data_IF_951504085263
#
_entry.id   IF_951504085263
#
_cell.length_a   1.000
_cell.length_b   1.000
_cell.length_c   1.000
_cell.angle_alpha   90.00
_cell.angle_beta   90.00
_cell.angle_gamma   90.00
#
_symmetry.space_group_name_H-M   'P 1'
#
loop_
_entity.id
_entity.type
_entity.pdbx_description
1 polymer ?
#
# COMPACT_ATOMS: atom_id res chain seq x y z
N UNK A 1 -2.15 -33.26 -2.92
CA UNK A 1 -1.74 -33.45 -1.34
C UNK A 1 -1.19 -32.37 -0.64
N UNK A 2 0.41 -32.26 -0.88
CA UNK A 2 1.39 -31.79 -0.96
C UNK A 2 1.18 -30.36 -0.85
N UNK A 3 0.86 -29.85 -2.45
CA UNK A 3 0.45 -28.08 -2.56
C UNK A 3 -0.74 -27.73 -2.02
N UNK A 4 -1.72 -28.36 -1.66
CA UNK A 4 -2.78 -27.53 -0.44
C UNK A 4 -2.18 -27.33 0.40
N UNK A 5 -1.52 -27.94 0.85
CA UNK A 5 -1.04 -27.89 2.56
C UNK A 5 -0.05 -26.21 2.10
N UNK A 6 0.72 -26.44 1.48
CA UNK A 6 1.94 -25.44 1.33
C UNK A 6 0.75 -24.11 0.74
N UNK A 7 -0.30 -24.08 0.21
CA UNK A 7 -1.31 -23.37 -0.08
C UNK A 7 -1.83 -22.59 0.99
N UNK A 8 -1.93 -23.39 2.09
CA UNK A 8 -3.04 -23.47 3.46
C UNK A 8 -2.32 -22.53 3.90
N UNK A 9 -0.73 -22.84 4.32
CA UNK A 9 0.51 -22.26 5.27
C UNK A 9 0.55 -20.50 4.42
N UNK A 10 0.77 -20.94 3.60
CA UNK A 10 1.09 -19.45 2.63
C UNK A 10 -0.46 -18.39 2.89
N UNK A 11 -1.11 -18.97 2.77
CA UNK A 11 -2.50 -17.95 2.42
C UNK A 11 -2.93 -18.09 4.39
N UNK A 12 -2.61 -18.49 4.99
CA UNK A 12 -2.96 -18.48 6.51
C UNK A 12 -1.36 -17.22 6.89
N UNK A 13 -0.29 -17.38 6.49
CA UNK A 13 0.41 -16.50 6.78
C UNK A 13 -0.04 -15.04 6.22
N UNK A 14 -0.77 -14.72 5.07
CA UNK A 14 -1.15 -13.78 4.04
C UNK A 14 -2.25 -13.41 5.54
N UNK A 15 -2.73 -13.92 5.82
CA UNK A 15 -4.42 -13.60 6.68
C UNK A 15 -4.14 -13.22 7.78
N UNK A 16 -2.20 -13.29 8.68
CA UNK A 16 -2.14 -12.86 10.11
C UNK A 16 -1.15 -11.89 9.26
N UNK A 17 -0.52 -11.83 8.53
CA UNK A 17 0.73 -10.52 8.56
C UNK A 17 -0.54 -9.52 8.03
N UNK A 18 -1.81 -9.81 7.43
CA UNK A 18 -2.04 -8.54 6.42
C UNK A 18 -2.98 -7.99 7.33
N UNK A 19 -4.30 -9.00 8.22
CA UNK A 19 -5.48 -8.38 8.94
C UNK A 19 -5.11 -8.09 10.39
N UNK A 20 -3.95 -8.86 10.75
CA UNK A 20 -3.48 -9.03 12.48
C UNK A 20 -2.56 -8.06 12.82
N UNK A 21 -1.00 -8.37 12.02
CA UNK A 21 0.20 -8.11 12.10
C UNK A 21 0.05 -6.40 12.25
N UNK A 22 0.24 -5.89 10.73
CA UNK A 22 0.18 -4.25 10.61
C UNK A 22 -1.13 -3.69 11.11
N UNK A 23 -2.34 -4.10 10.89
CA UNK A 23 -3.27 -3.37 11.74
C UNK A 23 -2.87 -3.03 13.03
N UNK A 24 -2.44 -3.76 13.83
CA UNK A 24 -2.34 -3.87 15.32
C UNK A 24 -0.55 -2.96 14.86
N UNK A 25 -0.19 -2.91 14.22
CA UNK A 25 0.89 -1.66 14.32
C UNK A 25 0.95 -0.79 14.40
N UNK A 26 -0.25 -0.23 13.68
CA UNK A 26 -0.80 0.73 12.95
C UNK A 26 -1.51 1.32 14.06
N UNK A 27 -2.35 0.75 14.89
CA UNK A 27 -3.23 0.98 15.98
C UNK A 27 -2.01 1.50 16.83
N UNK A 28 -1.34 0.45 17.45
CA UNK A 28 -0.54 0.91 18.54
C UNK A 28 0.54 2.33 18.22
N UNK A 29 0.73 3.10 16.99
CA UNK A 29 1.42 4.17 16.74
C UNK A 29 0.36 5.40 16.70
N UNK A 30 -0.91 4.98 16.45
CA UNK A 30 -2.14 5.67 16.67
C UNK A 30 -2.13 6.32 18.18
N UNK A 31 -2.38 5.47 18.82
CA UNK A 31 -2.07 5.07 20.77
C UNK A 31 -1.04 5.85 20.97
N UNK A 32 0.24 5.58 21.26
CA UNK A 32 1.65 6.26 21.15
C UNK A 32 1.63 7.88 20.90
N UNK A 33 0.96 8.33 19.71
CA UNK A 33 1.02 9.68 19.24
C UNK A 33 0.25 10.38 19.84
N UNK A 34 -1.43 9.85 20.60
CA UNK A 34 -2.08 10.49 21.56
C UNK A 34 -1.34 11.00 22.82
N UNK A 35 -1.00 9.62 23.05
CA UNK A 35 -0.07 9.65 24.52
C UNK A 35 1.26 10.39 24.84
N UNK A 36 1.71 10.97 23.44
CA UNK A 36 3.37 11.48 23.73
C UNK A 36 3.08 12.56 22.88
N UNK A 37 1.96 13.24 22.57
CA UNK A 37 1.44 14.44 21.56
C UNK A 37 0.23 14.72 21.85
N UNK A 38 -0.14 14.84 23.29
CA UNK A 38 -1.73 15.41 23.57
C UNK A 38 -2.37 16.18 22.78
N UNK A 39 -3.56 16.70 22.60
CA UNK A 39 -4.08 17.71 21.62
C UNK A 39 -3.66 19.01 23.08
N UNK A 40 -3.86 18.88 24.60
CA UNK A 40 -3.32 20.01 25.36
C UNK A 40 -1.81 20.88 25.09
N UNK A 41 -1.09 19.82 24.45
CA UNK A 41 0.44 20.50 24.31
C UNK A 41 0.32 21.03 22.27
N UNK A 42 -0.46 19.74 21.78
CA UNK A 42 0.06 20.04 20.22
C UNK A 42 -1.79 20.13 19.35
N UNK A 43 -2.26 20.92 20.25
CA UNK A 43 -3.77 21.27 19.68
C UNK A 43 -3.91 21.33 17.97
N UNK A 44 -2.37 22.08 17.47
CA UNK A 44 -2.65 21.74 15.80
C UNK A 44 -2.57 20.42 15.40
N UNK A 45 -2.37 19.61 15.67
CA UNK A 45 -2.41 17.69 15.21
C UNK A 45 -3.71 17.38 15.24
N UNK A 46 -4.47 18.25 16.02
CA UNK A 46 -6.38 17.26 16.46
C UNK A 46 -7.07 18.28 16.01
N UNK A 47 -7.79 18.18 14.87
CA UNK A 47 -8.80 19.33 14.08
C UNK A 47 -10.54 18.23 14.63
N UNK A 48 -9.95 17.52 15.32
CA UNK A 48 -11.39 17.07 16.25
C UNK A 48 -10.91 16.46 17.65
N UNK A 49 -12.44 16.10 18.26
CA UNK A 49 -11.87 15.82 19.27
C UNK A 49 -11.29 13.67 19.45
N UNK A 50 -10.79 13.70 20.37
CA UNK A 50 -9.89 12.61 20.85
C UNK A 50 -10.96 11.41 20.76
N UNK A 51 -12.42 11.48 21.12
CA UNK A 51 -13.15 10.60 21.39
C UNK A 51 -13.70 10.35 19.56
N UNK A 52 -13.80 10.74 18.68
CA UNK A 52 -13.86 10.78 17.30
C UNK A 52 -12.34 9.97 16.51
N UNK A 53 -11.46 10.16 17.28
CA UNK A 53 -10.17 9.21 16.64
C UNK A 53 -10.21 7.67 17.06
N UNK A 54 -10.71 7.82 18.77
CA UNK A 54 -10.56 6.53 19.22
C UNK A 54 -11.63 5.70 18.71
N UNK A 55 -13.01 6.22 18.12
CA UNK A 55 -14.01 5.91 17.29
C UNK A 55 -13.46 5.09 16.16
N UNK A 56 -12.08 5.77 15.60
CA UNK A 56 -11.85 5.65 13.98
C UNK A 56 -11.01 4.24 14.61
N UNK A 57 -10.10 4.25 15.30
CA UNK A 57 -9.75 3.55 16.03
C UNK A 57 -10.17 2.05 16.43
N UNK A 58 -10.80 1.83 16.85
CA UNK A 58 -12.00 0.77 17.27
C UNK A 58 -12.66 0.05 16.35
N UNK A 59 -13.16 1.29 15.20
CA UNK A 59 -13.90 0.64 14.19
C UNK A 59 -12.37 -0.43 12.93
N UNK A 60 -11.56 0.53 12.92
CA UNK A 60 -10.37 0.07 11.87
C UNK A 60 -9.81 -1.26 12.83
N UNK A 61 -10.29 -1.03 14.14
CA UNK A 61 -9.64 -2.38 14.54
C UNK A 61 -10.62 -3.82 14.63
N UNK A 62 -12.22 -3.38 14.85
CA UNK A 62 -13.14 -4.23 14.63
C UNK A 62 -13.04 -4.65 13.27
N UNK A 63 -12.88 -3.79 11.86
CA UNK A 63 -13.36 -4.39 10.40
C UNK A 63 -12.31 -5.64 10.40
N UNK A 64 -10.61 -5.01 10.80
CA UNK A 64 -9.50 -6.07 10.48
C UNK A 64 -9.84 -7.76 11.50
N UNK A 65 -10.51 -7.41 12.91
CA UNK A 65 -10.74 -8.23 13.29
C UNK A 65 -12.02 -9.45 12.65
N UNK A 66 -12.85 -8.89 12.17
CA UNK A 66 -13.87 -9.55 11.12
C UNK A 66 -13.05 -10.06 9.70
N UNK A 67 -12.13 -9.08 9.44
CA UNK A 67 -11.71 -10.20 8.26
C UNK A 67 -11.03 -10.81 8.27
N UNK A 68 -9.69 -11.13 9.72
CA UNK A 68 -8.97 -12.15 10.16
C UNK A 68 -9.84 -13.33 10.27
N UNK A 69 -10.88 -13.23 11.08
CA UNK A 69 -11.50 -14.63 11.60
C UNK A 69 -12.16 -15.27 10.48
N UNK A 70 -12.84 -14.19 9.34
CA UNK A 70 -13.35 -14.72 7.70
C UNK A 70 -12.36 -15.48 7.32
N UNK A 71 -11.06 -15.03 7.10
CA UNK A 71 -10.12 -15.62 6.33
C UNK A 71 -9.31 -17.15 7.33
N UNK A 72 -9.12 -16.94 8.66
CA UNK A 72 -9.51 -18.27 9.36
C UNK A 72 -10.13 -19.03 9.02
N UNK A 73 -11.79 -18.76 9.27
CA UNK A 73 -12.64 -19.47 8.76
C UNK A 73 -12.47 -20.30 6.96
N UNK A 74 -11.90 -19.25 6.29
CA UNK A 74 -11.77 -20.03 4.24
C UNK A 74 -10.34 -21.04 4.54
N UNK A 75 -9.91 -20.58 5.70
CA UNK A 75 -8.57 -21.74 5.62
C UNK A 75 -8.97 -23.23 6.17
N UNK A 76 -10.29 -23.29 6.99
CA UNK A 76 -10.54 -24.31 8.18
C UNK A 76 -11.59 -25.18 7.08
N UNK A 77 -12.82 -24.15 6.26
CA UNK A 77 -13.59 -24.29 5.14
C UNK A 77 -12.39 -25.50 3.85
N UNK A 78 -11.83 -24.94 3.70
CA UNK A 78 -11.12 -25.11 2.95
C UNK A 78 -10.31 -26.94 3.19
N UNK A 79 -9.44 -26.76 4.07
CA UNK A 79 -9.04 -28.37 5.10
C UNK A 79 -10.22 -29.18 4.74
N UNK A 80 -11.19 -28.83 5.26
CA UNK A 80 -12.53 -29.56 5.86
C UNK A 80 -13.29 -30.53 4.33
N UNK A 81 -13.26 -29.46 3.76
CA UNK A 81 -13.96 -30.44 2.28
C UNK A 81 -13.09 -30.69 1.48
N UNK A 82 -11.48 -30.65 1.78
CA UNK A 82 -10.37 -30.66 1.00
C UNK A 82 -10.84 -30.54 -0.83
N UNK A 83 -11.38 -29.25 -0.86
CA UNK A 83 -11.62 -28.18 -1.73
C UNK A 83 -10.57 -28.54 -2.89
N UNK A 84 -10.77 -28.45 -4.36
CA UNK A 84 -9.70 -28.57 -5.81
C UNK A 84 -9.89 -26.99 -5.52
N UNK A 85 -8.13 -26.27 -5.14
CA UNK A 85 -7.63 -25.08 -5.17
C UNK A 85 -7.31 -24.79 -6.24
N UNK A 86 -7.26 -25.82 -6.78
CA UNK A 86 -6.58 -24.95 -8.55
C UNK A 86 -7.77 -24.68 -9.51
N UNK A 87 -9.09 -25.37 -9.14
CA UNK A 87 -9.97 -25.00 -10.31
C UNK A 87 -10.76 -23.63 -10.35
N UNK A 88 -10.44 -23.39 -9.02
CA UNK A 88 -11.69 -21.92 -8.83
C UNK A 88 -11.23 -20.75 -7.81
N UNK A 89 -9.90 -20.91 -6.88
CA UNK A 89 -9.40 -19.86 -6.27
C UNK A 89 -8.73 -18.53 -6.47
N UNK A 90 -8.07 -18.48 -7.58
CA UNK A 90 -7.71 -17.08 -7.76
C UNK A 90 -8.59 -16.13 -7.73
N UNK A 91 -9.42 -15.83 -8.24
CA UNK A 91 -10.57 -14.66 -7.99
C UNK A 91 -11.06 -14.36 -6.23
N UNK A 92 -11.13 -15.85 -5.58
CA UNK A 92 -11.44 -15.61 -4.11
C UNK A 92 -10.37 -14.99 -4.08
N UNK A 93 -9.24 -15.43 -3.65
CA UNK A 93 -7.74 -15.03 -2.83
C UNK A 93 -7.83 -13.51 -3.18
N UNK A 94 -7.87 -13.10 -4.69
CA UNK A 94 -7.72 -11.47 -4.68
C UNK A 94 -8.61 -11.00 -4.49
N UNK A 95 -9.85 -11.42 -4.61
CA UNK A 95 -10.95 -10.67 -3.72
C UNK A 95 -10.90 -10.51 -2.43
N UNK A 96 -10.42 -11.71 -1.97
CA UNK A 96 -10.18 -11.71 -0.31
C UNK A 96 -9.04 -10.54 -0.02
N UNK A 97 -7.49 -10.60 -0.48
CA UNK A 97 -6.97 -9.60 -0.76
C UNK A 97 -7.16 -8.56 -0.07
N UNK A 98 -8.13 -7.96 -1.67
CA UNK A 98 -9.04 -6.63 -1.62
C UNK A 98 -9.37 -6.85 -0.55
N UNK A 99 -10.43 -6.89 0.08
CA UNK A 99 -11.32 -7.06 1.34
C UNK A 99 -10.50 -6.40 2.46
N UNK A 100 -8.94 -7.41 2.66
CA UNK A 100 -8.21 -7.36 3.43
C UNK A 100 -7.43 -5.68 3.43
N UNK A 101 -7.19 -5.24 2.35
CA UNK A 101 -6.43 -4.28 1.83
C UNK A 101 -7.55 -2.90 2.44
N UNK A 102 -8.57 -3.09 2.22
CA UNK A 102 -9.84 -2.24 2.24
C UNK A 102 -9.85 -1.34 3.72
N UNK A 103 -9.19 -1.62 4.70
CA UNK A 103 -9.45 -0.98 5.96
C UNK A 103 -8.21 0.05 5.70
N UNK A 104 -7.46 -0.10 5.26
CA UNK A 104 -6.05 0.58 5.19
C UNK A 104 -6.45 1.53 4.23
N UNK A 105 -6.64 1.69 3.36
CA UNK A 105 -7.67 2.50 1.54
C UNK A 105 -8.60 3.63 2.45
N UNK A 106 -9.39 2.59 3.17
CA UNK A 106 -10.39 3.47 4.05
C UNK A 106 -9.79 4.73 5.11
N UNK A 107 -8.65 4.69 5.40
CA UNK A 107 -7.87 5.12 6.63
C UNK A 107 -7.66 6.22 5.46
N UNK A 108 -7.06 5.49 4.51
CA UNK A 108 -6.28 6.73 3.73
C UNK A 108 -7.56 7.85 2.89
N UNK A 109 -8.00 7.39 2.52
CA UNK A 109 -9.07 8.29 2.15
C UNK A 109 -9.62 9.39 3.51
N UNK A 110 -10.04 8.88 4.71
CA UNK A 110 -10.34 9.83 5.65
C UNK A 110 -8.97 10.36 6.23
N UNK A 111 -7.94 9.67 5.75
CA UNK A 111 -6.88 11.07 6.53
C UNK A 111 -6.74 11.99 5.25
N UNK A 112 -7.37 12.21 3.80
CA UNK A 112 -7.63 13.24 3.04
C UNK A 112 -8.53 14.01 3.63
N UNK A 113 -9.57 13.56 3.99
CA UNK A 113 -10.59 14.05 5.11
C UNK A 113 -10.04 15.06 6.48
N UNK A 114 -9.24 14.52 6.87
CA UNK A 114 -8.72 14.94 8.12
C UNK A 114 -7.62 15.93 7.81
N UNK A 115 -6.86 15.82 6.63
CA UNK A 115 -6.10 17.16 6.39
C UNK A 115 -6.76 18.20 5.23
N UNK A 116 -8.11 17.71 5.07
CA UNK A 116 -8.98 19.61 4.34
C UNK A 116 -9.43 19.89 6.34
N UNK A 117 -9.41 19.45 7.16
CA UNK A 117 -10.36 19.95 8.41
C UNK A 117 -9.01 20.64 9.21
N UNK A 118 -7.96 20.23 8.99
CA UNK A 118 -6.47 20.99 9.04
C UNK A 118 -6.62 22.09 8.25
N UNK A 119 -6.80 22.39 7.46
CA UNK A 119 -6.23 23.21 6.48
C UNK A 119 -7.53 24.53 6.78
N UNK A 120 -8.90 23.53 7.39
CA UNK A 120 -9.92 24.89 7.54
C UNK A 120 -9.60 25.77 9.10
N UNK A 121 -8.98 24.61 10.07
CA UNK A 121 -8.21 24.84 11.32
C UNK A 121 -7.26 26.21 11.28
N UNK A 122 -6.62 25.95 10.22
CA UNK A 122 -5.20 26.84 10.24
C UNK A 122 -5.96 28.19 9.91
N UNK A 123 -5.43 29.32 10.88
CA UNK A 123 -5.64 30.77 10.99
C UNK A 123 -4.50 31.67 10.60
N UNK A 124 -3.71 30.45 10.78
CA UNK A 124 -2.41 31.48 9.98
C UNK A 124 -2.28 32.12 8.68
N UNK A 125 -1.74 33.32 8.67
CA UNK A 125 -1.88 34.47 7.47
C UNK A 125 -0.77 34.47 6.47
N UNK A 126 -0.13 33.60 7.21
CA UNK A 126 1.60 33.34 5.98
C UNK A 126 1.84 31.81 5.52
N UNK A 127 1.87 32.10 4.27
CA UNK A 127 2.22 30.73 3.59
C UNK A 127 3.36 30.90 3.94
N UNK A 128 4.31 30.00 4.38
CA UNK A 128 5.94 30.02 4.29
C UNK A 128 5.95 29.13 3.53
N UNK A 129 6.52 29.53 2.13
CA UNK A 129 6.98 28.02 1.09
C UNK A 129 8.47 28.43 0.99
N UNK A 130 9.41 27.24 1.40
CA UNK A 130 10.20 26.71 0.88
C UNK A 130 10.36 26.63 -0.64
N UNK A 131 11.12 27.78 -1.65
CA UNK A 131 10.90 27.54 -2.79
C UNK A 131 12.67 26.56 -3.48
N UNK A 132 12.43 25.25 -3.07
CA UNK A 132 12.90 24.48 -3.82
C UNK A 132 12.94 23.59 -4.52
N UNK A 133 12.96 23.92 -5.74
CA UNK A 133 12.23 22.77 -7.19
C UNK A 133 12.62 21.64 -6.69
N UNK A 134 11.31 20.64 -6.47
CA UNK A 134 11.26 19.41 -6.78
C UNK A 134 11.53 18.13 -7.86
N UNK A 135 12.21 17.83 -8.21
CA UNK A 135 12.81 17.06 -8.99
C UNK A 135 12.34 15.63 -9.29
N UNK A 136 12.35 14.91 -9.63
CA UNK A 136 12.02 13.27 -9.15
C UNK A 136 13.09 12.56 -8.78
N UNK A 137 14.44 12.47 -9.55
CA UNK A 137 15.64 12.29 -9.00
C UNK A 137 16.14 12.85 -7.45
N UNK A 138 15.49 13.77 -6.91
CA UNK A 138 16.01 13.91 -4.96
C UNK A 138 15.01 13.07 -4.33
N UNK A 139 14.37 12.07 -5.37
CA UNK A 139 13.48 11.14 -3.89
C UNK A 139 13.11 9.67 -4.81
N UNK A 140 13.89 9.76 -5.46
CA UNK A 140 14.26 8.38 -6.03
C UNK A 140 15.59 7.85 -6.71
N UNK A 141 16.34 7.18 -6.29
CA UNK A 141 17.77 6.72 -7.26
C UNK A 141 17.13 6.06 -8.68
N UNK A 142 18.32 6.62 -10.12
CA UNK A 142 18.08 6.62 -10.97
C UNK A 142 18.16 5.63 -11.51
N UNK A 143 19.10 4.59 -10.89
CA UNK A 143 19.09 3.09 -10.63
C UNK A 143 17.60 2.17 -10.71
N UNK A 144 17.16 2.98 -9.58
CA UNK A 144 15.42 1.85 -9.22
C UNK A 144 14.64 2.31 -10.39
N UNK A 145 14.92 3.33 -10.70
CA UNK A 145 13.83 4.16 -12.23
C UNK A 145 13.86 2.75 -13.42
N UNK A 146 15.70 3.04 -13.65
CA UNK A 146 16.18 2.32 -14.24
C UNK A 146 15.74 1.13 -14.65
N UNK A 147 15.94 -0.04 -13.89
CA UNK A 147 16.05 -1.15 -13.19
C UNK A 147 14.02 -1.02 -13.34
N UNK A 148 13.20 -0.62 -13.51
CA UNK A 148 11.77 -0.01 -13.17
C UNK A 148 11.32 -0.32 -14.84
N UNK A 149 11.91 0.23 -15.56
CA UNK A 149 12.02 0.69 -16.97
C UNK A 149 12.22 -0.62 -17.75
N UNK A 150 13.32 -1.24 -17.32
CA UNK A 150 13.94 -2.11 -17.91
C UNK A 150 13.14 -3.84 -17.55
N UNK A 151 12.80 -4.04 -16.79
CA UNK A 151 11.96 -5.04 -16.11
C UNK A 151 10.50 -5.07 -17.04
N UNK A 152 10.06 -3.77 -17.00
CA UNK A 152 9.18 -3.40 -17.93
C UNK A 152 9.01 -3.63 -19.54
N UNK A 153 10.30 -3.09 -19.83
CA UNK A 153 10.76 -3.64 -21.44
C UNK A 153 10.66 -5.29 -21.48
N UNK A 154 11.25 -5.87 -20.82
CA UNK A 154 11.76 -7.03 -20.55
C UNK A 154 10.34 -8.10 -20.56
N UNK A 155 9.54 -7.92 -20.14
CA UNK A 155 8.55 -8.43 -20.16
C UNK A 155 7.31 -8.14 -21.00
N UNK A 156 7.43 -6.96 -21.92
CA UNK A 156 6.90 -6.93 -23.05
C UNK A 156 7.25 -7.74 -24.02
N UNK A 157 8.71 -7.76 -24.10
CA UNK A 157 9.18 -8.72 -25.10
C UNK A 157 8.90 -10.38 -24.30
N UNK A 158 9.34 -10.67 -23.52
CA UNK A 158 8.44 -11.61 -23.06
C UNK A 158 7.60 -12.28 -23.27
N UNK A 159 6.37 -11.41 -22.87
CA UNK A 159 5.21 -11.76 -23.16
C UNK A 159 4.58 -12.08 -24.59
N UNK A 160 4.95 -11.30 -25.86
CA UNK A 160 5.09 -11.23 -27.01
C UNK A 160 5.94 -12.64 -27.55
N UNK A 161 7.17 -13.23 -27.22
CA UNK A 161 7.73 -14.50 -27.39
C UNK A 161 6.81 -15.64 -26.88
N UNK A 162 6.18 -15.36 -25.27
CA UNK A 162 5.49 -16.54 -25.26
C UNK A 162 4.40 -17.09 -25.88
N UNK A 163 3.75 -16.16 -26.86
CA UNK A 163 2.30 -16.41 -27.25
C UNK A 163 2.29 -15.28 -28.85
N UNK A 164 3.44 -16.18 -29.96
CA UNK A 164 3.25 -15.29 -30.70
C UNK A 164 2.62 -15.86 -31.96
N UNK A 165 1.60 -16.26 -31.73
CA UNK A 165 0.56 -17.04 -32.22
C UNK A 165 -1.08 -16.01 -31.98
N UNK A 166 -0.69 -15.22 -30.79
CA UNK A 166 -1.58 -14.25 -30.11
C UNK A 166 -1.58 -12.92 -29.98
N UNK A 167 -0.88 -12.20 -31.11
CA UNK A 167 -0.19 -11.59 -31.09
C UNK A 167 -1.54 -10.05 -32.27
N UNK A 168 -2.57 -10.13 -31.47
CA UNK A 168 -3.69 -9.47 -31.57
C UNK A 168 -4.35 -8.55 -30.75
N UNK A 169 -5.31 -7.78 -30.91
CA UNK A 169 -5.38 -7.44 -30.21
C UNK A 169 -7.23 -7.92 -29.61
N UNK A 170 -6.98 -7.88 -28.35
CA UNK A 170 -8.13 -8.93 -27.40
C UNK A 170 -7.22 -10.37 -26.96
N UNK A 171 -5.87 -10.38 -28.02
CA UNK A 171 -4.76 -11.48 -27.67
C UNK A 171 -4.28 -11.50 -25.73
N UNK A 172 -3.88 -12.43 -25.94
CA UNK A 172 -3.60 -12.51 -23.92
C UNK A 172 -2.42 -11.71 -23.52
N UNK A 173 -1.33 -12.15 -24.54
CA UNK A 173 0.35 -10.88 -24.49
C UNK A 173 -0.75 -9.78 -24.27
N UNK A 174 -1.13 -9.11 -25.46
CA UNK A 174 -1.63 -7.57 -25.42
C UNK A 174 -2.40 -7.18 -24.34
N UNK A 175 -3.61 -8.25 -23.89
CA UNK A 175 -4.25 -7.88 -22.32
C UNK A 175 -3.16 -7.49 -21.79
N UNK A 176 -2.28 -8.92 -21.12
CA UNK A 176 -1.22 -8.51 -19.91
C UNK A 176 -0.28 -7.30 -20.18
N UNK A 177 -0.34 -6.73 -21.43
CA UNK A 177 0.37 -5.83 -21.60
C UNK A 177 0.12 -4.62 -21.05
N UNK A 178 -1.38 -4.45 -22.12
CA UNK A 178 -2.05 -3.19 -21.68
C UNK A 178 -1.95 -3.15 -19.99
N UNK A 179 -2.79 -4.36 -18.90
CA UNK A 179 -3.14 -4.31 -17.98
C UNK A 179 -1.84 -3.72 -17.09
N UNK A 180 -0.70 -3.82 -17.60
CA UNK A 180 0.65 -4.08 -16.65
C UNK A 180 0.86 -2.06 -17.23
N UNK A 181 0.17 -1.97 -18.60
CA UNK A 181 0.97 -0.32 -18.91
C UNK A 181 -0.06 0.73 -18.28
N UNK A 182 -1.38 0.11 -17.92
CA UNK A 182 -2.74 1.13 -17.44
C UNK A 182 -1.60 0.97 -15.45
N UNK A 183 -1.65 0.37 -14.76
CA UNK A 183 -0.98 -0.03 -13.54
C UNK A 183 0.37 0.60 -13.40
N UNK A 184 1.08 1.16 -14.26
CA UNK A 184 2.41 1.88 -14.48
C UNK A 184 1.92 2.86 -14.85
N UNK A 185 0.79 3.44 -15.51
CA UNK A 185 0.65 5.16 -15.71
C UNK A 185 -0.25 5.00 -14.76
N UNK A 186 -1.00 4.40 -13.33
CA UNK A 186 -1.68 4.89 -12.72
C UNK A 186 -0.52 5.17 -11.27
N UNK A 187 0.09 4.05 -11.20
CA UNK A 187 1.38 4.97 -9.91
C UNK A 187 2.18 6.19 -10.32
N UNK A 188 2.25 6.08 -11.38
CA UNK A 188 3.03 7.28 -12.52
C UNK A 188 2.50 8.24 -11.80
N UNK A 189 0.92 8.79 -12.27
CA UNK A 189 0.19 9.48 -11.69
C UNK A 189 0.47 10.15 -10.66
N UNK A 190 -0.02 8.66 -9.57
CA UNK A 190 0.27 9.15 -8.05
C UNK A 190 1.86 9.72 -7.51
N UNK A 191 2.38 9.40 -7.95
CA UNK A 191 4.17 9.66 -7.68
C UNK A 191 4.08 11.35 -8.26
N UNK A 192 3.47 11.83 -9.17
CA UNK A 192 3.69 13.21 -9.79
C UNK A 192 2.33 14.12 -9.01
N UNK A 193 1.54 13.65 -8.48
CA UNK A 193 0.60 14.13 -7.66
C UNK A 193 1.65 14.23 -6.23
N UNK A 194 2.09 13.19 -5.58
CA UNK A 194 3.04 13.53 -4.75
C UNK A 194 4.13 14.31 -4.55
N UNK A 195 4.91 14.28 -5.60
CA UNK A 195 5.97 15.48 -6.39
C UNK A 195 5.46 16.76 -6.47
N UNK A 196 4.63 17.25 -7.31
CA UNK A 196 3.93 18.35 -7.54
C UNK A 196 3.05 19.24 -7.02
N UNK A 197 2.04 17.84 -6.13
CA UNK A 197 0.95 18.75 -5.85
C UNK A 197 1.50 18.80 -4.61
N UNK A 198 -0.05 20.13 -4.16
CA UNK A 198 -0.12 21.17 -2.97
C UNK A 198 -0.30 20.13 -1.19
N UNK A 199 0.70 20.61 -0.51
CA UNK A 199 1.08 20.18 0.61
C UNK A 199 -0.70 19.72 1.18
N UNK A 200 -0.51 18.84 1.79
CA UNK A 200 -1.91 18.08 2.19
C UNK A 200 -2.25 18.54 3.44
N UNK A 201 -1.02 18.45 4.83
CA UNK A 201 -1.08 18.53 6.37
C UNK A 201 -0.43 20.22 6.38
N UNK A 202 -1.20 21.26 6.42
CA UNK A 202 -0.24 22.34 6.41
C UNK A 202 0.71 22.63 7.50
N UNK A 203 1.04 22.17 8.68
CA UNK A 203 1.43 22.04 9.22
C UNK A 203 2.95 20.95 9.15
N UNK A 204 2.98 20.38 8.65
CA UNK A 204 3.97 19.55 8.30
C UNK A 204 5.58 19.90 7.88
N UNK A 205 6.59 19.92 8.53
CA UNK A 205 8.00 20.27 8.72
C UNK A 205 8.11 19.66 6.67
N UNK A 206 8.79 20.65 6.12
CA UNK A 206 8.99 20.16 4.46
C UNK A 206 10.15 18.72 4.52
N UNK A 207 10.96 18.66 5.83
CA UNK A 207 12.14 17.11 5.51
C UNK A 207 10.92 16.25 5.79
N UNK A 208 9.81 15.94 6.32
CA UNK A 208 8.88 15.57 6.64
C UNK A 208 8.22 14.94 5.64
N UNK A 209 7.64 15.85 5.03
CA UNK A 209 6.97 15.80 3.53
C UNK A 209 8.23 14.92 2.32
N UNK A 210 9.02 15.64 2.52
CA UNK A 210 10.04 15.00 1.50
C UNK A 210 9.95 14.01 1.72
N UNK A 211 10.67 13.63 2.81
CA UNK A 211 11.07 11.84 3.38
C UNK A 211 9.90 11.34 3.04
N UNK A 212 8.57 11.62 3.05
CA UNK A 212 7.04 10.80 2.87
C UNK A 212 7.32 10.57 1.47
N UNK A 213 7.47 11.84 0.04
CA UNK A 213 7.47 11.46 -1.04
C UNK A 213 8.68 10.44 -1.31
N UNK A 214 9.64 10.42 -1.06
CA UNK A 214 10.73 9.60 -1.00
C UNK A 214 10.20 8.22 -0.74
N UNK A 215 9.59 7.44 0.41
CA UNK A 215 9.38 6.36 0.56
C UNK A 215 7.80 6.39 -0.42
N UNK A 216 6.95 6.96 -0.66
CA UNK A 216 6.05 6.84 -1.45
C UNK A 216 6.26 6.20 -3.06
N UNK A 217 6.95 7.06 -3.53
CA UNK A 217 7.86 6.76 -4.95
C UNK A 217 8.72 6.01 -4.79
N UNK A 218 9.40 5.23 -3.91
CA UNK A 218 10.20 4.47 -3.98
C UNK A 218 9.56 3.16 -3.79
N UNK A 219 8.53 2.74 -2.87
CA UNK A 219 7.33 2.20 -2.90
C UNK A 219 5.95 1.69 -4.02
N UNK A 220 6.19 2.60 -4.81
CA UNK A 220 5.10 2.87 -6.33
C UNK A 220 6.04 2.14 -7.10
N UNK A 221 7.69 2.46 -7.55
CA UNK A 221 8.55 2.04 -7.79
C UNK A 221 8.51 0.45 -7.65
N UNK A 222 8.88 0.11 -6.69
CA UNK A 222 9.35 -1.45 -6.19
C UNK A 222 7.77 -2.27 -6.21
N UNK A 223 6.46 -1.80 -5.94
CA UNK A 223 5.01 -2.65 -6.76
C UNK A 223 5.15 -2.65 -8.24
N UNK A 224 5.57 -1.54 -8.81
CA UNK A 224 5.58 -1.66 -10.08
C UNK A 224 6.69 -2.89 -10.88
N UNK A 225 7.80 -2.62 -10.13
CA UNK A 225 8.67 -3.81 -10.57
C UNK A 225 7.57 -5.46 -10.25
N UNK A 226 7.80 -5.48 -8.92
CA UNK A 226 6.96 -6.84 -8.62
C UNK A 226 5.31 -7.10 -9.24
N UNK A 227 4.57 -6.35 -9.73
CA UNK A 227 3.52 -6.82 -10.28
C UNK A 227 3.80 -6.96 -12.19
N UNK A 228 5.30 -6.43 -12.31
CA UNK A 228 5.50 -6.85 -13.47
C UNK A 228 5.95 -7.99 -13.91
N UNK A 229 7.22 -8.51 -12.86
CA UNK A 229 7.71 -9.74 -12.03
C UNK A 229 6.39 -11.13 -12.01
N UNK A 230 5.63 -10.54 -11.24
CA UNK A 230 4.43 -11.35 -10.95
C UNK A 230 3.25 -11.76 -12.11
N UNK A 231 3.07 -11.10 -13.42
CA UNK A 231 2.87 -11.26 -15.14
C UNK A 231 3.80 -11.97 -15.45
N UNK A 232 5.01 -12.11 -15.87
CA UNK A 232 6.14 -12.94 -16.11
C UNK A 232 5.82 -14.94 -15.30
N UNK A 233 5.86 -14.86 -14.13
CA UNK A 233 5.54 -16.09 -13.49
C UNK A 233 4.45 -16.07 -13.85
N UNK A 234 2.86 -15.36 -13.92
CA UNK A 234 1.75 -16.43 -14.47
C UNK A 234 2.12 -16.30 -15.64
N UNK A 235 2.59 -15.95 -16.93
CA UNK A 235 2.51 -16.55 -17.88
C UNK A 235 3.94 -17.56 -17.69
N UNK A 236 4.78 -17.58 -17.18
CA UNK A 236 5.46 -18.95 -17.02
C UNK A 236 4.80 -20.53 -16.46
N UNK A 237 3.44 -20.13 -15.42
CA UNK A 237 2.98 -20.81 -15.01
C UNK A 237 1.99 -21.73 -15.74
N UNK A 238 1.42 -20.62 -17.12
CA UNK A 238 0.12 -21.04 -17.92
C UNK A 238 1.33 -21.89 -19.01
N UNK A 239 2.12 -21.30 -19.42
CA UNK A 239 2.98 -21.93 -20.62
C UNK A 239 3.64 -23.07 -20.21
N UNK A 240 3.95 -23.78 -18.96
CA UNK A 240 3.69 -25.35 -18.49
C UNK A 240 2.98 -25.95 -18.02
N UNK A 241 1.90 -25.23 -17.83
CA UNK A 241 0.88 -25.99 -17.12
C UNK A 241 1.01 -26.20 -15.85
N UNK A 242 1.28 -25.16 -14.92
CA UNK A 242 1.56 -25.61 -13.45
C UNK A 242 0.59 -24.65 -13.05
N UNK A 243 -0.66 -24.37 -13.06
CA UNK A 243 -2.07 -23.70 -12.51
C UNK A 243 -2.38 -24.20 -11.01
N UNK A 244 -1.79 -25.64 -11.06
CA UNK A 244 -1.82 -25.57 -9.09
C UNK A 244 -0.82 -24.95 -8.29
N UNK A 245 0.01 -24.51 -9.11
CA UNK A 245 1.34 -23.50 -7.90
C UNK A 245 0.55 -21.84 -7.77
N UNK A 246 -0.91 -21.55 -9.10
CA UNK A 246 -1.26 -20.02 -9.28
C UNK A 246 -2.07 -19.55 -7.91
N UNK A 247 -2.66 -20.49 -7.20
CA UNK A 247 -2.96 -19.61 -6.15
C UNK A 247 -1.77 -19.70 -4.86
N UNK A 248 -0.56 -20.31 -4.91
CA UNK A 248 0.25 -19.89 -3.83
C UNK A 248 0.97 -19.06 -4.39
N UNK A 249 1.41 -18.96 -5.25
CA UNK A 249 2.19 -17.82 -5.93
C UNK A 249 1.41 -16.26 -5.35
N UNK A 250 0.13 -16.47 -6.13
CA UNK A 250 -1.28 -15.26 -5.69
C UNK A 250 -0.65 -14.46 -4.18
N UNK A 251 -1.11 -16.06 -3.27
CA UNK A 251 -0.54 -15.56 -2.07
C UNK A 251 0.79 -14.52 -1.84
N UNK A 252 1.76 -15.13 -1.98
CA UNK A 252 3.05 -14.52 -1.88
C UNK A 252 3.30 -13.47 -2.63
N UNK A 253 2.89 -13.25 -3.63
CA UNK A 253 2.70 -11.71 -4.52
C UNK A 253 2.14 -10.81 -3.61
N UNK A 254 0.81 -11.13 -2.89
CA UNK A 254 0.40 -10.43 -2.24
C UNK A 254 0.37 -10.07 -0.72
N UNK A 255 1.30 -11.02 0.04
CA UNK A 255 2.57 -11.04 1.10
C UNK A 255 3.45 -9.75 0.67
N UNK A 256 3.88 -10.11 -0.65
CA UNK A 256 5.45 -9.29 -0.72
C UNK A 256 4.64 -8.05 -1.14
N UNK A 257 3.56 -7.80 -1.61
CA UNK A 257 2.79 -6.38 -1.62
C UNK A 257 2.95 -5.64 -0.32
N UNK A 258 1.78 -6.58 0.23
CA UNK A 258 1.98 -5.52 1.77
C UNK A 258 3.07 -5.74 2.78
N UNK A 259 4.10 -6.14 2.19
CA UNK A 259 5.55 -6.00 3.25
C UNK A 259 6.44 -4.99 2.20
N UNK A 260 6.27 -4.58 1.01
CA UNK A 260 6.54 -3.69 0.34
C UNK A 260 5.61 -2.18 0.68
N UNK A 261 4.66 -2.22 0.75
CA UNK A 261 3.69 -1.12 1.13
C UNK A 261 3.99 -0.63 2.81
N UNK A 262 4.01 -1.82 3.57
CA UNK A 262 4.08 -1.22 5.31
C UNK A 262 6.10 -1.23 5.83
N UNK A 263 6.79 -1.81 5.18
CA UNK A 263 7.93 -1.38 5.45
C UNK A 263 8.86 -0.67 4.90
N UNK A 264 8.42 -0.19 3.81
CA UNK A 264 8.93 1.51 3.36
C UNK A 264 8.19 2.26 4.17
N UNK A 265 6.70 2.01 4.89
CA UNK A 265 6.14 3.20 5.57
C UNK A 265 6.55 3.04 7.41
N UNK A 266 7.50 2.19 7.57
CA UNK A 266 8.23 1.77 8.73
C UNK A 266 8.77 3.15 9.67
N UNK A 267 9.56 4.02 8.36
CA UNK A 267 10.19 5.33 8.71
C UNK A 267 9.29 6.20 9.35
N UNK A 268 7.85 6.03 8.84
CA UNK A 268 6.94 7.30 8.85
C UNK A 268 6.23 6.44 10.45
N UNK A 269 5.98 5.57 10.50
CA UNK A 269 5.46 4.44 11.74
C UNK A 269 6.20 4.75 13.07
N UNK A 270 7.77 4.77 12.68
CA UNK A 270 8.55 5.82 13.87
C UNK A 270 7.68 7.04 13.91
N UNK A 271 7.70 7.78 15.59
CA UNK A 271 7.11 8.79 15.91
C UNK A 271 8.68 9.40 15.92
N UNK A 272 9.65 9.04 16.07
CA UNK A 272 10.35 9.87 16.16
C UNK A 272 11.52 10.27 15.57
N UNK A 273 11.09 9.87 14.04
CA UNK A 273 11.40 10.63 13.37
C UNK A 273 10.64 12.10 12.62
N UNK A 274 9.73 12.39 13.22
CA UNK A 274 8.55 13.24 12.48
C UNK A 274 8.59 14.26 13.64
N UNK A 275 8.52 15.08 13.18
CA UNK A 275 8.81 16.58 13.58
C UNK A 275 7.19 17.09 14.23
N UNK A 276 6.85 16.92 15.61
CA UNK A 276 5.79 17.30 15.99
C UNK A 276 5.57 18.51 16.61
N UNK A 277 7.00 19.55 16.47
CA UNK A 277 6.90 20.66 16.91
C UNK A 277 5.85 21.60 16.69
N UNK A 278 5.73 21.49 15.05
CA UNK A 278 5.36 22.44 14.37
C UNK A 278 3.64 22.21 14.32
N UNK A 279 3.34 21.12 15.51
CA UNK A 279 1.87 21.25 16.15
C UNK A 279 1.65 21.62 17.37
N UNK A 280 2.76 22.82 18.18
CA UNK A 280 1.95 23.26 18.71
C UNK A 280 1.42 24.46 18.64
N UNK A 281 0.81 25.17 19.82
CA UNK A 281 0.37 26.40 19.41
C UNK A 281 1.43 27.38 19.24
N UNK A 282 1.50 28.35 18.67
CA UNK A 282 2.49 29.64 18.58
C UNK A 282 2.42 30.18 20.10
N UNK A 283 3.48 29.98 20.50
CA UNK A 283 3.44 30.98 21.69
C UNK A 283 3.31 32.45 21.32
N UNK A 284 2.61 32.65 22.09
CA UNK A 284 2.11 34.11 21.97
C UNK A 284 3.43 34.75 22.30
N UNK A 285 4.02 35.52 21.48
CA UNK A 285 5.03 37.05 21.61
C UNK A 285 3.99 37.83 22.16
N UNK A 286 3.83 37.67 23.51
CA UNK A 286 3.78 38.54 24.77
C UNK A 286 4.69 39.95 24.17
#
# INVERSE_FOLDING_TARGET
MSDNIVFYLVFLCQVILISYYYPNKILNRAKLMVEKYPPSSYPKLYPVSIEKIERGQRNYKKMNAVIFIAGILLVIVGILTNYDVASNWDGLITLFFIIQFSPMLISEMLGFKYFKMMRKANSGAIRKAELRPRRFFDFASPVLFGTTIFIYIAFILFALSAYPNQIHLGGKPINLIITITIGNLFFAGIILWNIYGKKQNPFQANKDRNRQISLTVKSLLLISIVATLFLMISVIVDYYYLDHLMPTILCLYHILLAVISFQLATPILQIENTDFEVYKEDSVAN
#
